data_IF_560609591031
#
_entry.id   IF_560609591031
#
_cell.length_a   1.000
_cell.length_b   1.000
_cell.length_c   1.000
_cell.angle_alpha   90.00
_cell.angle_beta   90.00
_cell.angle_gamma   90.00
#
_symmetry.space_group_name_H-M   'P 1'
#
loop_
_entity.id
_entity.type
_entity.pdbx_description
1 polymer ?
#
# COMPACT_ATOMS: atom_id res chain seq x y z
N UNK A 1 3.81 6.98 30.43
CA UNK A 1 3.54 7.84 29.29
C UNK A 1 3.03 6.49 28.50
N UNK A 2 2.02 6.50 27.89
CA UNK A 2 1.42 6.38 26.79
C UNK A 2 2.11 6.75 25.50
N UNK A 3 3.05 5.64 24.98
CA UNK A 3 3.35 6.39 23.93
C UNK A 3 2.43 6.31 22.93
N UNK A 4 1.83 7.49 22.08
CA UNK A 4 0.65 7.05 21.19
C UNK A 4 1.37 6.64 20.36
N UNK A 5 1.32 5.34 19.93
CA UNK A 5 1.12 4.62 18.14
C UNK A 5 1.22 5.40 17.23
N UNK A 6 2.22 6.24 16.46
CA UNK A 6 2.27 6.46 15.14
C UNK A 6 0.98 6.56 14.38
N UNK A 7 0.17 6.84 14.40
CA UNK A 7 -1.16 6.60 13.31
C UNK A 7 -0.73 7.12 11.64
N UNK A 8 -0.66 5.98 11.27
CA UNK A 8 -0.21 5.99 9.55
C UNK A 8 -1.49 5.47 8.55
N UNK A 9 -1.30 6.32 7.43
CA UNK A 9 -2.13 6.14 6.02
C UNK A 9 -1.02 6.00 4.59
N UNK A 10 -2.35 5.09 4.32
CA UNK A 10 -1.85 4.85 2.54
C UNK A 10 -3.03 6.08 1.73
N UNK A 11 -2.16 6.57 1.12
CA UNK A 11 -2.81 7.43 0.19
C UNK A 11 -2.77 7.10 -1.18
N UNK A 12 -3.33 6.50 -2.14
CA UNK A 12 -3.37 5.83 -3.32
C UNK A 12 -2.53 6.77 -4.31
N UNK A 13 -1.76 6.39 -4.93
CA UNK A 13 -0.83 6.90 -6.15
C UNK A 13 -1.00 6.04 -7.34
N UNK A 14 -0.71 7.58 -8.43
CA UNK A 14 -0.13 6.89 -10.00
C UNK A 14 0.80 5.48 -9.69
N UNK A 15 1.19 4.93 -10.42
CA UNK A 15 1.93 3.70 -10.78
C UNK A 15 3.47 4.99 -10.66
N UNK A 16 4.71 4.66 -10.56
CA UNK A 16 6.06 5.06 -10.27
C UNK A 16 6.94 4.10 -10.94
N UNK A 17 7.93 4.38 -11.32
CA UNK A 17 8.95 4.06 -11.24
C UNK A 17 10.52 4.30 -10.68
N UNK A 18 10.63 3.28 -9.92
CA UNK A 18 11.30 3.24 -8.39
C UNK A 18 12.71 3.53 -8.84
N UNK A 19 13.09 3.77 -10.14
CA UNK A 19 14.62 3.73 -10.88
C UNK A 19 14.51 5.66 -11.22
N UNK A 20 13.70 6.23 -11.44
CA UNK A 20 13.52 7.08 -11.50
C UNK A 20 13.93 8.44 -10.05
N UNK A 21 14.50 8.23 -9.52
CA UNK A 21 14.86 9.64 -8.45
C UNK A 21 14.10 9.21 -7.08
N UNK A 22 13.62 7.81 -7.11
CA UNK A 22 13.77 6.77 -5.55
C UNK A 22 14.50 6.47 -4.81
N UNK A 23 15.01 6.64 -3.83
CA UNK A 23 16.13 5.54 -3.06
C UNK A 23 15.12 4.47 -2.45
N UNK A 24 16.06 3.00 -2.04
CA UNK A 24 14.88 2.15 -1.41
C UNK A 24 15.13 2.83 -0.28
N UNK A 25 14.11 2.50 0.65
CA UNK A 25 14.04 2.72 2.54
C UNK A 25 14.57 2.02 3.08
N UNK A 26 15.29 1.74 4.48
CA UNK A 26 16.01 1.26 4.96
C UNK A 26 15.63 0.01 5.26
N UNK A 27 14.18 -0.68 4.78
CA UNK A 27 13.95 -1.88 5.37
C UNK A 27 14.11 -2.81 4.17
N UNK A 28 14.44 -3.99 4.38
CA UNK A 28 13.45 -5.06 2.85
C UNK A 28 12.04 -4.69 3.38
N UNK A 29 11.74 -5.44 1.63
CA UNK A 29 10.15 -5.33 1.82
C UNK A 29 9.79 -6.16 2.92
N UNK A 30 8.43 -5.93 3.13
CA UNK A 30 7.49 -6.35 4.08
C UNK A 30 6.26 -7.44 3.27
N UNK A 31 6.39 -8.73 3.98
CA UNK A 31 5.50 -9.62 3.15
C UNK A 31 4.86 -10.62 3.94
N UNK A 32 3.64 -11.59 3.42
CA UNK A 32 3.20 -12.63 3.96
C UNK A 32 2.57 -13.40 2.98
N UNK A 33 2.88 -14.58 3.79
CA UNK A 33 2.11 -15.56 2.89
C UNK A 33 1.02 -15.83 2.67
N UNK A 34 -0.08 -15.67 1.67
CA UNK A 34 -1.38 -16.05 1.32
C UNK A 34 -1.58 -17.93 2.00
N UNK A 35 -2.32 -17.98 2.11
CA UNK A 35 -2.99 -19.36 2.53
C UNK A 35 -3.62 -20.07 1.22
N UNK A 36 -3.64 -19.70 -0.20
CA UNK A 36 -3.33 -20.20 -1.37
C UNK A 36 -2.63 -20.38 -2.01
N UNK A 37 -1.45 -21.71 -1.93
CA UNK A 37 -0.72 -21.79 -3.23
C UNK A 37 0.95 -21.22 -2.61
N UNK A 38 0.84 -20.60 -1.20
CA UNK A 38 1.73 -19.90 -1.04
C UNK A 38 2.62 -18.98 -1.27
N UNK A 39 1.71 -18.38 -2.20
CA UNK A 39 2.21 -16.79 -2.57
C UNK A 39 1.94 -15.65 -2.39
N UNK A 40 3.33 -15.12 -2.63
CA UNK A 40 3.84 -14.03 -1.78
C UNK A 40 3.27 -12.72 -1.91
N UNK A 41 2.36 -12.16 -0.55
CA UNK A 41 1.99 -10.38 -0.70
C UNK A 41 3.20 -9.57 -0.17
N UNK A 42 3.51 -8.09 -0.97
CA UNK A 42 4.52 -7.91 -0.25
C UNK A 42 4.41 -6.52 -0.52
N UNK A 43 4.98 -6.10 0.52
CA UNK A 43 5.16 -4.20 0.38
C UNK A 43 6.71 -3.67 -0.27
N UNK A 44 7.17 -3.40 -0.70
CA UNK A 44 8.29 -2.45 -1.20
C UNK A 44 8.23 -1.28 -0.64
N UNK A 45 9.07 -0.71 -0.38
CA UNK A 45 9.33 0.73 0.22
C UNK A 45 10.16 1.80 -0.33
N UNK A 46 10.20 2.75 -0.66
CA UNK A 46 11.21 3.93 -1.28
C UNK A 46 11.06 4.92 -1.01
N UNK A 47 12.09 6.14 -0.45
CA UNK A 47 11.45 7.46 -0.47
C UNK A 47 11.89 8.38 -1.77
N UNK A 48 11.28 9.39 -2.01
CA UNK A 48 11.18 10.50 -3.36
C UNK A 48 12.67 11.47 -3.05
N UNK A 49 12.80 11.78 -4.19
CA UNK A 49 14.02 13.56 -3.76
C UNK A 49 12.81 14.38 -2.49
N UNK A 50 11.69 14.41 -2.31
CA UNK A 50 10.76 15.21 -1.41
C UNK A 50 10.52 14.99 -0.08
N UNK A 51 11.39 13.19 0.23
CA UNK A 51 11.27 12.38 1.12
C UNK A 51 9.87 12.16 1.99
N UNK A 52 9.27 12.16 0.56
CA UNK A 52 7.78 11.14 0.72
C UNK A 52 7.85 9.88 0.65
N UNK A 53 7.71 9.24 1.45
CA UNK A 53 7.65 7.36 1.73
C UNK A 53 6.74 6.71 1.11
N UNK A 54 6.77 6.03 -0.28
CA UNK A 54 6.05 5.70 -0.83
C UNK A 54 6.28 3.95 -0.57
N UNK A 55 5.10 3.02 -0.82
CA UNK A 55 4.83 1.60 -1.50
C UNK A 55 4.32 1.09 -2.29
N UNK A 56 4.54 0.20 -2.45
CA UNK A 56 4.03 -1.10 -3.79
C UNK A 56 3.65 -2.43 -3.14
N UNK A 57 2.79 -2.41 -3.21
CA UNK A 57 2.06 -3.68 -2.89
C UNK A 57 1.50 -4.71 -3.93
N UNK A 58 2.47 -5.90 -3.73
CA UNK A 58 2.37 -6.83 -5.09
C UNK A 58 2.34 -8.01 -4.16
N UNK A 59 1.12 -8.53 -5.37
CA UNK A 59 0.70 -10.05 -5.03
C UNK A 59 -0.12 -10.59 -6.18
N UNK A 60 0.22 -11.85 -6.99
CA UNK A 60 -0.18 -12.54 -7.60
C UNK A 60 -0.66 -11.88 -9.18
N UNK A 61 0.60 -10.68 -9.66
CA UNK A 61 0.39 -10.09 -10.98
C UNK A 61 -0.18 -8.46 -10.57
N UNK A 62 -0.89 -8.37 -9.73
CA UNK A 62 -1.37 -7.52 -9.09
C UNK A 62 -0.59 -6.30 -8.69
N UNK A 63 -0.59 -4.84 -8.72
CA UNK A 63 0.48 -3.61 -7.83
C UNK A 63 -0.28 -2.74 -7.66
N UNK A 64 -0.51 -2.15 -6.66
CA UNK A 64 -1.00 -1.13 -5.89
C UNK A 64 0.21 -0.44 -5.36
N UNK A 65 0.19 0.61 -5.70
CA UNK A 65 0.86 2.13 -5.44
C UNK A 65 0.13 3.21 -4.26
N UNK A 66 1.23 3.57 -3.41
CA UNK A 66 0.34 4.33 -2.14
C UNK A 66 1.76 5.29 -1.28
N UNK A 67 1.26 6.53 -1.21
CA UNK A 67 2.45 7.36 -0.23
C UNK A 67 1.66 6.84 0.89
N UNK A 68 2.90 6.72 2.41
CA UNK A 68 2.72 6.72 3.42
C UNK A 68 2.90 7.71 3.90
N UNK A 69 1.68 8.14 4.36
CA UNK A 69 2.01 9.81 5.63
C UNK A 69 1.51 8.99 6.97
N UNK A 70 2.59 9.84 8.56
CA UNK A 70 2.11 9.47 8.96
C UNK A 70 0.69 10.44 9.38
N UNK A 71 0.15 10.52 10.18
CA UNK A 71 -1.08 11.77 10.69
C UNK A 71 -0.90 12.67 11.26
N UNK A 72 -0.75 12.21 12.39
CA UNK A 72 0.28 13.61 13.49
C UNK A 72 1.64 14.19 13.35
N UNK A 73 2.49 13.45 12.42
CA UNK A 73 3.53 14.08 12.57
C UNK A 73 5.09 13.80 11.22
N UNK A 74 5.65 14.33 10.99
CA UNK A 74 6.29 13.76 9.84
C UNK A 74 7.14 12.52 10.33
N UNK A 75 7.01 11.92 9.16
CA UNK A 75 8.10 10.77 9.27
C UNK A 75 9.52 10.79 9.14
N UNK A 76 9.81 10.05 9.99
CA UNK A 76 11.29 10.12 11.33
C UNK A 76 11.44 8.54 10.39
N UNK A 77 13.05 8.15 10.45
CA UNK A 77 13.49 6.91 10.16
C UNK A 77 13.25 6.01 11.17
N UNK A 78 13.23 6.86 12.49
CA UNK A 78 13.08 5.81 13.97
C UNK A 78 11.30 5.23 14.31
N UNK A 79 10.96 6.00 13.25
CA UNK A 79 9.16 4.75 12.94
C UNK A 79 9.16 3.60 11.87
N UNK A 80 10.08 3.33 11.85
CA UNK A 80 10.98 2.27 10.50
C UNK A 80 9.79 0.67 11.21
N UNK A 81 9.58 0.97 12.71
CA UNK A 81 9.27 -1.10 12.83
C UNK A 81 7.62 -0.46 12.76
N UNK A 82 7.46 0.59 13.05
CA UNK A 82 6.06 0.98 13.17
C UNK A 82 5.50 1.05 12.21
N UNK A 83 5.95 1.31 10.89
CA UNK A 83 5.54 1.62 9.75
C UNK A 83 6.02 0.12 9.17
N UNK A 84 6.45 -1.04 9.42
CA UNK A 84 6.45 -2.46 8.90
C UNK A 84 5.10 -3.04 9.73
N UNK A 85 4.88 -3.22 10.56
CA UNK A 85 3.65 -3.77 11.60
C UNK A 85 2.27 -3.06 10.86
N UNK A 86 2.27 -1.67 11.02
CA UNK A 86 1.14 -0.92 9.97
C UNK A 86 1.19 -1.44 8.44
N UNK A 87 2.53 -2.03 7.69
CA UNK A 87 2.18 -2.67 6.14
C UNK A 87 1.70 -3.58 6.45
N UNK A 88 2.11 -4.64 7.36
CA UNK A 88 1.94 -5.91 7.81
C UNK A 88 0.69 -6.30 7.61
N UNK A 89 -0.37 -5.43 8.72
CA UNK A 89 -1.37 -5.42 8.82
C UNK A 89 -2.08 -5.16 8.00
N UNK A 90 -2.07 -4.26 7.14
CA UNK A 90 -2.55 -3.97 5.83
C UNK A 90 -2.65 -5.16 4.40
N UNK A 91 -1.06 -5.37 4.88
CA UNK A 91 -1.12 -7.12 3.84
C UNK A 91 -2.15 -7.93 3.62
N UNK A 92 -2.31 -8.14 5.10
CA UNK A 92 -3.11 -8.95 5.58
C UNK A 92 -4.67 -9.04 5.49
N UNK A 93 -5.27 -7.53 5.71
CA UNK A 93 -6.43 -6.78 5.58
C UNK A 93 -6.63 -7.32 3.89
N UNK A 94 -5.69 -6.68 3.13
CA UNK A 94 -5.57 -7.12 1.53
C UNK A 94 -6.18 -8.21 1.18
N UNK A 95 -5.20 -9.11 1.78
CA UNK A 95 -5.23 -10.58 1.29
C UNK A 95 -6.72 -11.01 2.07
N UNK A 96 -7.01 -10.94 3.36
CA UNK A 96 -8.00 -11.49 3.68
C UNK A 96 -9.67 -11.11 2.98
N UNK A 97 -9.75 -9.59 2.90
CA UNK A 97 -10.63 -8.89 2.09
C UNK A 97 -10.71 -9.58 0.56
N UNK A 98 -10.13 -10.75 -0.23
CA UNK A 98 -9.60 -10.88 -1.54
C UNK A 98 -9.60 -9.64 -2.42
N UNK A 99 -8.52 -10.31 -3.31
CA UNK A 99 -8.50 -8.94 -4.25
C UNK A 99 -9.44 -9.45 -5.00
N UNK A 100 -10.60 -9.40 -5.14
CA UNK A 100 -12.01 -9.35 -5.41
C UNK A 100 -11.55 -9.19 -6.81
N UNK A 101 -11.95 -10.41 -7.51
CA UNK A 101 -12.03 -10.38 -9.27
C UNK A 101 -13.29 -10.07 -9.81
N UNK A 102 -14.18 -9.05 -8.86
CA UNK A 102 -15.47 -8.95 -9.67
C UNK A 102 -15.66 -7.69 -9.10
N UNK A 103 -14.82 -6.44 -9.42
CA UNK A 103 -14.98 -5.28 -9.70
C UNK A 103 -15.46 -5.09 -11.65
N UNK A 104 -16.13 -5.80 -11.72
CA UNK A 104 -17.09 -5.56 -12.55
C UNK A 104 -18.53 -4.46 -12.29
N UNK A 105 -17.61 -3.30 -12.71
CA UNK A 105 -18.12 -2.11 -12.53
C UNK A 105 -19.56 -2.42 -13.20
N UNK A 106 -20.74 -2.48 -12.85
CA UNK A 106 -22.00 -2.10 -13.72
C UNK A 106 -21.56 -0.68 -13.78
N UNK A 107 -21.52 -0.33 -15.51
CA UNK A 107 -21.98 0.38 -15.58
C UNK A 107 -23.05 1.15 -15.92
N UNK A 108 -23.96 1.49 -15.08
CA UNK A 108 -25.31 2.07 -15.28
C UNK A 108 -25.70 2.30 -16.39
N UNK A 109 -26.36 1.32 -17.25
CA UNK A 109 -26.82 2.11 -18.76
C UNK A 109 -27.88 3.05 -18.56
N UNK A 110 -27.44 4.30 -18.04
CA UNK A 110 -28.53 5.14 -18.06
C UNK A 110 -28.62 5.49 -19.81
N UNK A 111 -29.58 5.31 -20.52
CA UNK A 111 -30.59 5.07 -21.76
C UNK A 111 -31.63 5.33 -21.50
N UNK A 112 -31.79 7.06 -21.68
CA UNK A 112 -32.92 7.26 -21.44
C UNK A 112 -33.88 6.79 -22.56
N UNK A 113 -35.50 7.27 -21.80
CA UNK A 113 -36.59 7.65 -22.23
C UNK A 113 -36.24 8.23 -23.30
N UNK A 114 -36.85 8.22 -24.39
CA UNK A 114 -38.01 8.83 -25.29
C UNK A 114 -37.83 8.00 -26.65
N UNK A 115 -38.32 7.04 -27.19
CA UNK A 115 -39.85 7.61 -28.49
C UNK A 115 -40.91 6.71 -28.19
#
# INVERSE_FOLDING_TARGET
MKMRTPEFKLIPIDEFDARKGYSRWISPGVGTHTTERGSLAQADLWMDQQGKLVTRFTSRGYSLHFEIRAVSSDLIPDMKEHIEEFLLEMLMTWVADGVDDDLECDAVEYENEQR
#
